data_IF_108703690532
#
_entry.id   IF_108703690532
#
_cell.length_a   1.000
_cell.length_b   1.000
_cell.length_c   1.000
_cell.angle_alpha   90.00
_cell.angle_beta   90.00
_cell.angle_gamma   90.00
#
_symmetry.space_group_name_H-M   'P 1'
#
loop_
_entity.id
_entity.type
_entity.pdbx_description
1 polymer ?
2 non-polymer ?
3 water ?
#
# COMPACT_ATOMS: atom_id res chain seq x y z
N UNK A 4 17.56 1.56 22.39
CA UNK A 4 17.25 1.98 20.99
C UNK A 4 15.74 2.32 20.85
N UNK A 5 15.45 3.55 20.42
CA UNK A 5 14.08 4.01 20.14
C UNK A 5 14.11 4.62 18.74
N UNK A 6 13.24 4.15 17.87
CA UNK A 6 13.26 4.52 16.44
C UNK A 6 12.08 5.43 16.11
N UNK A 7 12.38 6.61 15.60
CA UNK A 7 11.34 7.49 15.02
C UNK A 7 10.93 6.94 13.66
N UNK A 8 9.67 6.55 13.52
CA UNK A 8 9.14 5.98 12.28
C UNK A 8 8.15 6.94 11.65
N UNK A 9 8.23 7.04 10.34
CA UNK A 9 7.33 7.84 9.57
C UNK A 9 6.73 7.05 8.44
N UNK A 10 5.41 7.18 8.28
CA UNK A 10 4.71 6.55 7.19
C UNK A 10 3.92 7.59 6.44
N UNK A 11 4.40 7.91 5.25
CA UNK A 11 3.85 8.94 4.40
C UNK A 11 2.71 8.39 3.57
N UNK A 12 1.48 8.73 3.96
CA UNK A 12 0.26 8.27 3.30
C UNK A 12 -0.27 9.24 2.27
N UNK A 13 -1.43 8.89 1.70
CA UNK A 13 -2.08 9.73 0.69
C UNK A 13 -2.67 10.99 1.30
N UNK A 14 -3.21 10.90 2.51
CA UNK A 14 -3.81 12.07 3.16
C UNK A 14 -3.33 12.36 4.58
N UNK A 15 -2.58 11.43 5.17
CA UNK A 15 -2.06 11.62 6.52
C UNK A 15 -0.59 11.19 6.58
N UNK A 16 0.14 11.79 7.48
CA UNK A 16 1.47 11.39 7.82
C UNK A 16 1.36 10.75 9.19
N UNK A 17 1.67 9.45 9.28
CA UNK A 17 1.71 8.79 10.56
C UNK A 17 3.14 8.78 11.11
N UNK A 18 3.27 8.90 12.43
CA UNK A 18 4.56 9.01 13.05
C UNK A 18 4.50 8.22 14.35
N UNK A 19 5.62 7.61 14.74
CA UNK A 19 5.68 6.90 16.00
C UNK A 19 7.09 6.77 16.51
N UNK A 20 7.18 6.44 17.80
CA UNK A 20 8.44 6.01 18.39
C UNK A 20 8.24 4.52 18.65
N UNK A 21 9.16 3.74 18.09
CA UNK A 21 9.01 2.31 18.00
C UNK A 21 10.26 1.66 18.61
N UNK A 22 10.02 0.65 19.41
CA UNK A 22 11.10 -0.13 19.99
C UNK A 22 11.43 -1.25 18.99
N UNK A 23 12.65 -1.81 19.07
CA UNK A 23 13.08 -2.77 18.06
C UNK A 23 12.23 -4.04 17.91
N UNK A 24 11.32 -4.33 18.85
CA UNK A 24 10.42 -5.50 18.79
C UNK A 24 9.01 -5.18 18.29
N UNK A 25 8.79 -3.92 17.90
CA UNK A 25 7.56 -3.49 17.22
C UNK A 25 6.53 -2.86 18.14
N UNK A 26 6.87 -2.74 19.43
CA UNK A 26 6.05 -2.00 20.38
C UNK A 26 6.16 -0.50 20.02
N UNK A 27 5.02 0.11 19.74
CA UNK A 27 4.96 1.51 19.37
C UNK A 27 4.52 2.29 20.60
N UNK A 28 5.45 3.04 21.19
CA UNK A 28 5.26 3.62 22.52
C UNK A 28 4.70 5.02 22.48
N UNK A 29 4.70 5.64 21.29
CA UNK A 29 4.12 6.97 21.09
C UNK A 29 3.72 7.08 19.62
N UNK A 30 2.58 7.70 19.36
CA UNK A 30 2.17 8.02 17.97
C UNK A 30 1.76 9.50 17.83
N UNK A 31 1.75 9.95 16.57
CA UNK A 31 1.27 11.26 16.19
C UNK A 31 0.87 11.18 14.72
N UNK A 32 -0.20 11.85 14.34
CA UNK A 32 -0.67 11.89 12.96
C UNK A 32 -0.92 13.35 12.57
N UNK A 33 -0.76 13.66 11.29
CA UNK A 33 -1.04 14.97 10.72
C UNK A 33 -1.70 14.80 9.35
N UNK A 34 -2.81 15.49 9.13
CA UNK A 34 -3.37 15.61 7.79
C UNK A 34 -2.40 16.40 6.92
N UNK A 35 -2.11 15.89 5.73
CA UNK A 35 -1.22 16.58 4.79
C UNK A 35 -2.00 17.03 3.56
N UNK A 36 -1.84 18.31 3.23
CA UNK A 36 -2.58 18.94 2.14
C UNK A 36 -1.90 18.77 0.78
N UNK A 37 -2.63 18.23 -0.19
CA UNK A 37 -2.16 18.16 -1.59
C UNK A 37 -0.80 17.51 -1.79
N UNK A 38 -0.50 16.52 -0.95
CA UNK A 38 0.80 15.85 -0.86
C UNK A 38 1.98 16.78 -1.15
N UNK A 39 2.14 17.67 -0.18
CA UNK A 39 3.11 18.71 -0.13
C UNK A 39 4.32 18.20 0.66
N UNK A 40 5.41 17.94 -0.06
CA UNK A 40 6.63 17.39 0.55
C UNK A 40 7.21 18.29 1.60
N UNK A 41 7.20 19.60 1.34
CA UNK A 41 7.67 20.55 2.35
C UNK A 41 6.88 20.48 3.67
N UNK A 42 5.56 20.33 3.62
CA UNK A 42 4.79 20.16 4.84
C UNK A 42 5.22 18.87 5.54
N UNK A 43 5.44 17.80 4.75
CA UNK A 43 5.88 16.55 5.37
C UNK A 43 7.22 16.72 6.07
N UNK A 44 8.16 17.44 5.44
CA UNK A 44 9.46 17.64 6.05
C UNK A 44 9.32 18.45 7.33
N UNK A 45 8.39 19.40 7.31
CA UNK A 45 8.16 20.28 8.48
C UNK A 45 7.59 19.46 9.66
N UNK A 46 6.59 18.63 9.37
CA UNK A 46 6.01 17.73 10.37
C UNK A 46 7.08 16.78 10.94
N UNK A 47 7.97 16.28 10.08
CA UNK A 47 9.06 15.44 10.57
C UNK A 47 9.96 16.16 11.56
N UNK A 48 10.39 17.37 11.18
CA UNK A 48 11.25 18.18 12.03
C UNK A 48 10.62 18.41 13.39
N UNK A 49 9.34 18.74 13.38
CA UNK A 49 8.60 19.03 14.64
C UNK A 49 8.51 17.76 15.50
N UNK A 50 8.19 16.62 14.90
CA UNK A 50 8.11 15.36 15.65
C UNK A 50 9.45 14.97 16.28
N UNK A 51 10.55 15.16 15.54
CA UNK A 51 11.89 14.82 16.03
C UNK A 51 12.33 15.68 17.23
N UNK A 52 12.09 16.99 17.14
CA UNK A 52 12.42 17.92 18.24
C UNK A 52 11.66 17.57 19.52
N UNK A 53 10.42 17.11 19.32
CA UNK A 53 9.56 16.64 20.43
C UNK A 53 10.00 15.32 21.05
N UNK A 54 10.91 14.59 20.40
CA UNK A 54 11.25 13.23 20.79
C UNK A 54 12.76 13.05 20.72
N UNK A 55 13.45 13.69 21.64
CA UNK A 55 14.90 13.81 21.57
C UNK A 55 15.62 12.54 22.00
N UNK A 56 14.89 11.55 22.51
CA UNK A 56 15.51 10.29 22.91
C UNK A 56 15.56 9.24 21.79
N UNK A 57 15.03 9.57 20.62
CA UNK A 57 15.17 8.66 19.46
C UNK A 57 16.63 8.51 19.01
N UNK A 58 16.99 7.29 18.60
CA UNK A 58 18.35 6.93 18.26
C UNK A 58 18.48 6.53 16.79
N UNK A 59 17.36 6.59 16.05
CA UNK A 59 17.31 6.18 14.66
C UNK A 59 16.00 6.65 14.02
N UNK A 60 16.01 6.69 12.69
CA UNK A 60 14.85 7.16 11.94
C UNK A 60 14.57 6.18 10.80
N UNK A 61 13.29 5.79 10.66
CA UNK A 61 12.83 4.81 9.66
C UNK A 61 11.65 5.44 8.92
N UNK A 62 11.74 5.43 7.60
CA UNK A 62 10.72 6.04 6.75
C UNK A 62 10.10 5.05 5.78
N UNK A 63 8.77 5.13 5.66
CA UNK A 63 8.00 4.48 4.61
C UNK A 63 7.46 5.60 3.70
N UNK A 64 7.88 5.59 2.44
CA UNK A 64 7.59 6.67 1.52
C UNK A 64 6.98 6.18 0.23
N UNK A 65 6.05 6.95 -0.36
CA UNK A 65 5.58 6.56 -1.69
C UNK A 65 6.62 6.73 -2.77
N UNK A 66 6.44 5.98 -3.85
CA UNK A 66 7.25 6.15 -5.04
C UNK A 66 8.38 5.12 -5.07
N UNK A 67 9.52 5.51 -5.68
CA UNK A 67 10.61 4.61 -5.96
C UNK A 67 11.79 5.10 -5.16
N UNK A 68 12.28 4.23 -4.29
CA UNK A 68 13.34 4.56 -3.34
C UNK A 68 14.45 3.54 -3.43
N UNK A 69 15.68 4.01 -3.61
CA UNK A 69 16.85 3.16 -3.48
C UNK A 69 17.06 2.98 -1.98
N UNK A 70 16.84 1.76 -1.50
CA UNK A 70 16.81 1.55 -0.06
C UNK A 70 18.19 1.61 0.58
N UNK A 71 19.28 1.49 -0.19
CA UNK A 71 20.62 1.59 0.37
C UNK A 71 21.12 3.04 0.42
N UNK A 72 20.90 3.80 -0.65
CA UNK A 72 21.34 5.20 -0.73
C UNK A 72 20.35 6.23 -0.18
N UNK A 73 19.07 5.88 -0.17
CA UNK A 73 18.00 6.78 0.29
C UNK A 73 17.50 7.72 -0.79
N UNK A 74 17.97 7.56 -2.02
CA UNK A 74 17.50 8.43 -3.10
C UNK A 74 16.13 8.03 -3.59
N UNK A 75 15.19 8.97 -3.49
CA UNK A 75 13.83 8.83 -4.06
C UNK A 75 13.91 9.35 -5.47
N UNK A 76 13.79 8.44 -6.43
CA UNK A 76 13.90 8.80 -7.83
C UNK A 76 12.59 9.39 -8.34
N UNK A 77 11.45 8.92 -7.82
CA UNK A 77 10.13 9.41 -8.21
C UNK A 77 9.33 9.41 -6.93
N UNK A 78 8.80 10.55 -6.52
CA UNK A 78 8.15 10.62 -5.21
C UNK A 78 6.70 10.22 -5.08
N UNK A 79 6.16 9.45 -6.01
CA UNK A 79 4.73 9.16 -6.02
C UNK A 79 3.93 10.45 -6.17
N UNK A 80 3.02 10.72 -5.22
CA UNK A 80 2.20 11.96 -5.26
C UNK A 80 3.00 13.20 -4.87
N UNK A 81 4.20 13.02 -4.29
CA UNK A 81 4.95 14.10 -3.68
C UNK A 81 6.04 14.56 -4.64
N UNK A 82 5.71 15.53 -5.50
CA UNK A 82 6.66 16.05 -6.50
C UNK A 82 7.94 16.57 -5.84
N UNK A 83 7.81 17.13 -4.63
CA UNK A 83 8.97 17.65 -3.90
C UNK A 83 10.06 16.59 -3.64
N UNK A 84 9.67 15.32 -3.60
CA UNK A 84 10.59 14.25 -3.31
C UNK A 84 11.15 13.59 -4.59
N UNK A 85 10.77 14.05 -5.79
CA UNK A 85 11.42 13.55 -7.03
C UNK A 85 12.92 13.86 -7.02
N UNK A 86 13.74 12.85 -7.27
CA UNK A 86 15.19 13.01 -7.27
C UNK A 86 15.66 13.69 -5.98
N UNK A 87 15.15 13.23 -4.83
CA UNK A 87 15.48 13.80 -3.52
C UNK A 87 16.03 12.72 -2.62
N UNK A 88 17.23 12.93 -2.08
CA UNK A 88 17.76 12.00 -1.12
C UNK A 88 17.30 12.36 0.29
N UNK A 89 16.16 11.75 0.65
CA UNK A 89 15.52 11.98 1.95
C UNK A 89 16.36 11.37 3.08
N UNK A 90 17.05 10.28 2.81
CA UNK A 90 17.98 9.70 3.83
C UNK A 90 19.07 10.69 4.17
N UNK A 91 19.71 11.26 3.16
CA UNK A 91 20.81 12.21 3.41
C UNK A 91 20.33 13.49 4.06
N UNK A 92 19.13 13.94 3.70
CA UNK A 92 18.53 15.12 4.32
C UNK A 92 18.34 14.91 5.78
N UNK A 93 17.73 13.78 6.15
CA UNK A 93 17.43 13.46 7.54
C UNK A 93 18.72 13.22 8.35
N UNK A 94 19.72 12.61 7.72
CA UNK A 94 21.03 12.41 8.37
C UNK A 94 21.69 13.75 8.68
N UNK A 95 21.63 14.67 7.72
CA UNK A 95 22.23 16.00 7.88
C UNK A 95 21.47 16.79 8.95
N UNK A 96 20.15 16.69 8.95
CA UNK A 96 19.33 17.41 9.91
C UNK A 96 19.49 16.93 11.35
N UNK A 97 19.83 15.65 11.54
CA UNK A 97 19.75 14.99 12.85
C UNK A 97 21.01 14.30 13.37
N UNK A 98 21.90 13.83 12.49
CA UNK A 98 23.07 13.06 12.92
C UNK A 98 22.77 11.63 13.35
N UNK A 99 21.51 11.22 13.17
CA UNK A 99 21.05 9.88 13.49
C UNK A 99 21.08 9.00 12.28
N UNK A 100 21.26 7.67 12.48
CA UNK A 100 21.12 6.75 11.33
C UNK A 100 19.68 6.77 10.80
N UNK A 101 19.56 6.67 9.48
CA UNK A 101 18.27 6.77 8.77
C UNK A 101 18.15 5.62 7.77
N UNK A 102 16.94 5.09 7.65
CA UNK A 102 16.61 4.15 6.60
C UNK A 102 15.29 4.56 5.95
N UNK A 103 15.20 4.22 4.68
CA UNK A 103 14.02 4.53 3.89
C UNK A 103 13.68 3.37 2.94
N UNK A 104 12.37 3.10 2.78
CA UNK A 104 11.88 2.04 1.90
C UNK A 104 10.52 2.52 1.38
N UNK A 105 10.07 1.98 0.26
CA UNK A 105 8.79 2.29 -0.34
C UNK A 105 7.62 1.83 0.54
N UNK A 106 6.48 2.54 0.44
CA UNK A 106 5.34 2.30 1.33
C UNK A 106 4.71 0.92 1.22
N UNK A 107 4.53 0.45 -0.01
CA UNK A 107 3.96 -0.91 -0.25
C UNK A 107 4.91 -2.00 0.26
N UNK A 108 6.20 -1.80 -0.01
CA UNK A 108 7.21 -2.69 0.49
C UNK A 108 7.25 -2.72 1.99
N UNK A 109 7.12 -1.56 2.65
CA UNK A 109 7.11 -1.54 4.11
C UNK A 109 5.89 -2.32 4.65
N UNK A 110 4.73 -2.16 4.04
CA UNK A 110 3.56 -2.87 4.53
C UNK A 110 3.75 -4.36 4.34
N UNK A 111 4.42 -4.77 3.26
CA UNK A 111 4.69 -6.20 3.11
C UNK A 111 5.66 -6.67 4.21
N UNK A 112 6.68 -5.87 4.49
CA UNK A 112 7.64 -6.21 5.52
C UNK A 112 6.99 -6.36 6.89
N UNK A 113 5.97 -5.55 7.18
CA UNK A 113 5.20 -5.71 8.41
C UNK A 113 4.54 -7.10 8.44
N UNK A 114 3.98 -7.49 7.30
CA UNK A 114 3.36 -8.82 7.18
C UNK A 114 4.37 -9.97 7.43
N UNK A 115 5.57 -9.81 6.87
CA UNK A 115 6.68 -10.77 7.03
C UNK A 115 7.16 -10.81 8.51
N UNK A 116 7.27 -9.65 9.13
CA UNK A 116 7.86 -9.54 10.48
C UNK A 116 6.92 -10.00 11.56
N UNK A 117 5.71 -9.44 11.54
CA UNK A 117 4.76 -9.55 12.64
C UNK A 117 3.41 -10.12 12.25
N UNK A 118 3.18 -10.34 10.96
CA UNK A 118 1.90 -10.73 10.51
C UNK A 118 1.85 -12.18 10.03
N UNK A 119 1.15 -12.39 8.91
CA UNK A 119 0.81 -13.74 8.39
C UNK A 119 1.85 -14.31 7.47
N UNK A 120 2.91 -13.53 7.19
CA UNK A 120 3.94 -14.01 6.23
C UNK A 120 5.24 -14.43 6.90
N UNK A 121 5.23 -14.68 8.22
CA UNK A 121 6.49 -14.90 8.92
C UNK A 121 7.29 -16.09 8.37
N UNK A 122 6.59 -17.14 8.00
CA UNK A 122 7.26 -18.35 7.57
C UNK A 122 7.09 -18.63 6.08
N UNK A 123 6.80 -17.58 5.32
CA UNK A 123 6.59 -17.69 3.89
C UNK A 123 7.72 -17.13 3.06
N UNK A 124 8.15 -17.89 2.06
CA UNK A 124 9.16 -17.39 1.10
C UNK A 124 8.60 -16.80 -0.19
N UNK A 125 7.34 -17.03 -0.51
CA UNK A 125 6.77 -16.55 -1.76
C UNK A 125 5.34 -16.11 -1.51
N UNK A 126 5.16 -14.81 -1.26
CA UNK A 126 3.82 -14.25 -1.10
C UNK A 126 3.77 -12.85 -1.67
N UNK A 127 2.56 -12.42 -1.98
CA UNK A 127 2.32 -11.09 -2.45
C UNK A 127 1.37 -10.35 -1.51
N UNK A 128 1.50 -9.03 -1.53
CA UNK A 128 0.51 -8.13 -0.92
C UNK A 128 -0.14 -7.25 -2.01
N UNK A 129 -1.45 -7.25 -2.00
CA UNK A 129 -2.25 -6.48 -2.95
C UNK A 129 -3.13 -5.53 -2.10
N UNK A 130 -3.02 -4.23 -2.37
CA UNK A 130 -3.76 -3.19 -1.62
C UNK A 130 -4.72 -2.52 -2.58
N UNK A 131 -6.01 -2.50 -2.24
CA UNK A 131 -7.06 -1.96 -3.11
C UNK A 131 -7.86 -0.89 -2.32
N UNK A 132 -7.70 0.37 -2.72
CA UNK A 132 -8.51 1.47 -2.14
C UNK A 132 -8.82 2.52 -3.21
N UNK A 133 -8.25 3.71 -3.06
CA UNK A 133 -8.34 4.72 -4.09
C UNK A 133 -7.50 4.35 -5.31
N UNK A 134 -6.36 3.71 -5.07
CA UNK A 134 -5.57 3.10 -6.13
C UNK A 134 -5.22 1.66 -5.73
N UNK A 135 -4.29 1.09 -6.47
CA UNK A 135 -3.83 -0.25 -6.22
C UNK A 135 -2.35 -0.20 -5.88
N UNK A 136 -1.99 -0.94 -4.84
CA UNK A 136 -0.60 -1.14 -4.43
C UNK A 136 -0.24 -2.60 -4.48
N UNK A 137 1.07 -2.85 -4.61
CA UNK A 137 1.63 -4.16 -4.65
C UNK A 137 2.94 -4.22 -3.94
N UNK A 138 3.17 -5.37 -3.33
CA UNK A 138 4.49 -5.80 -2.85
C UNK A 138 4.73 -7.28 -3.19
N UNK A 139 5.99 -7.61 -3.47
CA UNK A 139 6.40 -8.95 -3.89
C UNK A 139 7.47 -9.49 -2.95
N UNK A 140 7.24 -10.72 -2.46
CA UNK A 140 8.23 -11.47 -1.68
C UNK A 140 8.42 -12.80 -2.47
N UNK A 141 9.62 -12.97 -3.01
CA UNK A 141 10.00 -14.16 -3.79
C UNK A 141 11.33 -14.70 -3.26
N UNK A 142 11.44 -16.00 -3.16
CA UNK A 142 12.66 -16.60 -2.63
C UNK A 142 13.13 -16.03 -1.32
N UNK A 143 12.18 -15.69 -0.46
CA UNK A 143 12.50 -15.24 0.89
C UNK A 143 13.04 -13.83 0.97
N UNK A 144 12.84 -13.03 -0.09
CA UNK A 144 13.37 -11.66 -0.21
C UNK A 144 12.36 -10.73 -0.88
N UNK A 145 12.33 -9.44 -0.49
CA UNK A 145 11.58 -8.47 -1.20
C UNK A 145 12.14 -8.33 -2.64
N UNK A 146 11.23 -8.22 -3.60
CA UNK A 146 11.63 -7.95 -4.97
C UNK A 146 11.35 -6.47 -5.21
N UNK A 147 12.41 -5.69 -5.31
CA UNK A 147 12.28 -4.23 -5.50
C UNK A 147 12.39 -3.81 -6.96
N UNK A 148 13.03 -4.67 -7.77
CA UNK A 148 13.30 -4.45 -9.15
C UNK A 148 14.63 -3.75 -9.46
N UNK A 149 15.00 -3.73 -10.73
CA UNK A 149 16.27 -3.15 -11.16
C UNK A 149 16.43 -1.64 -10.87
N UNK A 150 15.30 -0.94 -10.82
CA UNK A 150 15.27 0.48 -10.52
C UNK A 150 14.32 0.78 -9.36
N UNK A 151 14.07 -0.24 -8.52
CA UNK A 151 13.30 -0.05 -7.30
C UNK A 151 11.84 0.29 -7.59
N UNK A 152 11.38 -0.18 -8.75
CA UNK A 152 10.03 0.10 -9.20
C UNK A 152 9.06 -1.08 -9.10
N UNK A 153 9.56 -2.27 -8.79
CA UNK A 153 8.75 -3.50 -8.87
C UNK A 153 7.51 -3.42 -7.98
N UNK A 154 6.47 -4.14 -8.37
CA UNK A 154 5.27 -4.25 -7.57
C UNK A 154 4.14 -3.29 -7.93
N UNK A 155 4.21 -2.71 -9.10
CA UNK A 155 3.18 -1.80 -9.61
C UNK A 155 1.98 -2.55 -10.16
N UNK A 156 1.28 -3.20 -9.25
CA UNK A 156 0.19 -4.11 -9.59
C UNK A 156 -0.97 -3.40 -10.25
N UNK A 157 -1.15 -2.10 -9.93
CA UNK A 157 -2.22 -1.34 -10.52
C UNK A 157 -2.08 -1.05 -11.99
N UNK A 158 -0.89 -1.26 -12.54
CA UNK A 158 -0.64 -1.06 -13.97
C UNK A 158 -0.95 -2.31 -14.80
N UNK A 159 -1.40 -3.40 -14.19
CA UNK A 159 -1.81 -4.53 -15.02
C UNK A 159 -3.06 -4.14 -15.79
N UNK A 160 -3.08 -4.55 -17.05
CA UNK A 160 -4.27 -4.36 -17.88
C UNK A 160 -5.42 -5.24 -17.40
N UNK A 161 -6.57 -4.64 -17.20
CA UNK A 161 -7.79 -5.39 -16.92
C UNK A 161 -8.66 -5.63 -18.15
N UNK A 162 -8.27 -5.05 -19.28
CA UNK A 162 -8.93 -5.26 -20.53
C UNK A 162 -7.95 -5.00 -21.66
N UNK A 163 -8.32 -5.40 -22.87
CA UNK A 163 -7.47 -5.12 -24.03
C UNK A 163 -7.29 -3.60 -24.14
N UNK A 164 -6.06 -3.13 -24.26
CA UNK A 164 -5.90 -1.66 -24.25
C UNK A 164 -6.48 -1.08 -25.53
N UNK A 165 -7.17 0.03 -25.40
CA UNK A 165 -7.70 0.77 -26.53
C UNK A 165 -6.72 1.85 -26.94
N UNK A 166 -7.23 2.93 -27.49
CA UNK A 166 -6.41 4.02 -28.07
C UNK A 166 -6.26 5.23 -27.18
N UNK A 167 -7.00 5.31 -26.09
CA UNK A 167 -6.71 6.31 -25.06
C UNK A 167 -5.39 5.90 -24.36
N UNK A 168 -4.87 6.77 -23.50
CA UNK A 168 -3.63 6.46 -22.80
C UNK A 168 -3.80 5.11 -22.07
N UNK A 169 -2.70 4.34 -22.01
CA UNK A 169 -2.81 2.97 -21.52
C UNK A 169 -3.33 2.84 -20.10
N UNK A 170 -3.04 3.83 -19.26
CA UNK A 170 -3.46 3.80 -17.87
C UNK A 170 -4.95 3.61 -17.73
N UNK A 171 -5.72 4.09 -18.71
CA UNK A 171 -7.17 4.03 -18.64
C UNK A 171 -7.70 2.57 -18.65
N UNK A 172 -6.87 1.64 -19.11
CA UNK A 172 -7.23 0.23 -19.26
C UNK A 172 -6.59 -0.66 -18.17
N UNK A 173 -6.04 -0.01 -17.17
CA UNK A 173 -5.33 -0.67 -16.05
C UNK A 173 -6.16 -0.68 -14.79
N UNK A 174 -5.86 -1.61 -13.90
CA UNK A 174 -6.58 -1.77 -12.60
C UNK A 174 -6.68 -0.46 -11.86
N UNK A 175 -5.60 0.34 -11.87
CA UNK A 175 -5.61 1.66 -11.21
C UNK A 175 -6.78 2.54 -11.60
N UNK A 176 -7.17 2.45 -12.86
CA UNK A 176 -8.25 3.22 -13.40
C UNK A 176 -9.55 2.52 -13.70
N UNK A 177 -9.62 1.19 -13.50
CA UNK A 177 -10.85 0.44 -13.74
C UNK A 177 -11.40 -0.28 -12.52
N UNK A 178 -10.55 -0.54 -11.53
CA UNK A 178 -10.86 -1.49 -10.47
C UNK A 178 -10.40 -1.02 -9.08
N UNK A 179 -11.07 0.02 -8.57
CA UNK A 179 -10.72 0.61 -7.26
C UNK A 179 -12.00 1.06 -6.61
N UNK A 180 -11.91 1.32 -5.31
CA UNK A 180 -13.05 1.89 -4.57
C UNK A 180 -13.47 3.28 -5.12
N UNK A 181 -12.48 4.08 -5.53
CA UNK A 181 -12.72 5.36 -6.19
C UNK A 181 -13.48 5.20 -7.51
N UNK A 182 -13.06 4.24 -8.34
CA UNK A 182 -13.73 4.01 -9.61
C UNK A 182 -15.20 3.61 -9.33
N UNK A 183 -15.42 2.76 -8.33
CA UNK A 183 -16.79 2.39 -7.99
C UNK A 183 -17.66 3.57 -7.69
N UNK A 184 -17.15 4.49 -6.91
CA UNK A 184 -17.89 5.72 -6.55
C UNK A 184 -18.12 6.59 -7.80
N UNK A 185 -17.09 6.73 -8.63
CA UNK A 185 -17.20 7.47 -9.89
C UNK A 185 -18.26 6.87 -10.80
N UNK A 186 -18.25 5.55 -10.95
CA UNK A 186 -19.23 4.91 -11.77
C UNK A 186 -20.65 5.09 -11.22
N UNK A 187 -20.81 4.91 -9.92
CA UNK A 187 -22.11 5.12 -9.29
C UNK A 187 -22.62 6.53 -9.49
N UNK A 188 -21.75 7.53 -9.35
CA UNK A 188 -22.13 8.91 -9.66
C UNK A 188 -22.64 9.07 -11.09
N UNK A 189 -21.92 8.49 -12.06
CA UNK A 189 -22.34 8.54 -13.48
C UNK A 189 -23.66 7.86 -13.73
N UNK A 190 -23.86 6.72 -13.10
CA UNK A 190 -25.08 5.94 -13.35
C UNK A 190 -26.30 6.56 -12.69
N UNK A 191 -26.13 7.19 -11.53
CA UNK A 191 -27.25 7.79 -10.80
C UNK A 191 -27.41 9.28 -11.06
N UNK A 192 -26.38 9.95 -11.58
CA UNK A 192 -26.43 11.41 -11.76
C UNK A 192 -26.16 12.23 -10.51
N UNK A 193 -25.83 11.55 -9.42
CA UNK A 193 -25.56 12.20 -8.14
C UNK A 193 -24.13 12.68 -8.06
N UNK A 194 -23.88 13.71 -7.22
CA UNK A 194 -22.49 14.15 -7.05
C UNK A 194 -21.60 13.12 -6.34
N UNK A 195 -20.41 12.93 -6.90
CA UNK A 195 -19.39 12.03 -6.40
C UNK A 195 -19.17 12.23 -4.90
N UNK A 196 -19.06 13.49 -4.48
CA UNK A 196 -18.71 13.80 -3.09
C UNK A 196 -19.73 13.27 -2.08
N UNK A 197 -20.97 13.02 -2.53
CA UNK A 197 -22.08 12.53 -1.70
C UNK A 197 -22.27 11.02 -1.72
N UNK A 198 -21.42 10.33 -2.47
CA UNK A 198 -21.51 8.88 -2.60
C UNK A 198 -20.41 8.20 -1.76
N UNK A 199 -20.81 7.18 -1.01
CA UNK A 199 -19.91 6.38 -0.18
C UNK A 199 -19.80 4.95 -0.78
N UNK A 200 -18.68 4.29 -0.54
CA UNK A 200 -18.57 2.87 -0.87
C UNK A 200 -19.58 2.05 -0.13
N UNK A 201 -19.88 2.45 1.10
CA UNK A 201 -20.79 1.72 1.95
C UNK A 201 -22.18 1.67 1.32
N UNK A 202 -22.62 2.77 0.72
CA UNK A 202 -23.99 2.79 0.15
C UNK A 202 -24.09 1.93 -1.09
N UNK A 203 -23.02 1.90 -1.87
CA UNK A 203 -23.00 1.04 -3.06
C UNK A 203 -23.15 -0.44 -2.63
N UNK A 204 -22.38 -0.89 -1.66
CA UNK A 204 -22.51 -2.24 -1.16
C UNK A 204 -23.85 -2.51 -0.49
N UNK A 205 -24.41 -1.52 0.22
CA UNK A 205 -25.72 -1.69 0.80
C UNK A 205 -26.77 -1.88 -0.28
N UNK A 206 -26.68 -1.09 -1.34
CA UNK A 206 -27.58 -1.26 -2.46
C UNK A 206 -27.38 -2.60 -3.14
N UNK A 207 -26.13 -3.02 -3.26
CA UNK A 207 -25.82 -4.36 -3.78
C UNK A 207 -26.53 -5.45 -2.96
N UNK A 208 -26.38 -5.38 -1.63
CA UNK A 208 -26.98 -6.38 -0.74
C UNK A 208 -28.51 -6.36 -0.79
N UNK A 209 -29.08 -5.22 -1.20
CA UNK A 209 -30.53 -5.07 -1.42
C UNK A 209 -30.95 -5.38 -2.89
N UNK A 210 -30.03 -5.96 -3.66
CA UNK A 210 -30.30 -6.44 -5.02
C UNK A 210 -30.65 -5.37 -6.00
N UNK A 211 -30.03 -4.22 -5.84
CA UNK A 211 -30.13 -3.13 -6.81
C UNK A 211 -29.32 -3.49 -8.07
N UNK A 212 -29.97 -3.46 -9.23
CA UNK A 212 -29.34 -3.93 -10.51
C UNK A 212 -28.09 -3.09 -10.85
N UNK A 213 -28.17 -1.79 -10.69
CA UNK A 213 -27.05 -0.92 -11.06
C UNK A 213 -25.87 -1.27 -10.18
N UNK A 214 -26.11 -1.39 -8.87
CA UNK A 214 -25.09 -1.74 -7.93
C UNK A 214 -24.51 -3.13 -8.17
N UNK A 215 -25.40 -4.09 -8.44
CA UNK A 215 -24.96 -5.41 -8.81
C UNK A 215 -23.95 -5.39 -9.92
N UNK A 216 -24.22 -4.63 -10.98
CA UNK A 216 -23.30 -4.62 -12.09
C UNK A 216 -21.96 -4.02 -11.67
N UNK A 217 -22.00 -2.93 -10.93
CA UNK A 217 -20.76 -2.28 -10.52
C UNK A 217 -19.87 -3.21 -9.69
N UNK A 218 -20.49 -3.89 -8.75
CA UNK A 218 -19.75 -4.77 -7.86
C UNK A 218 -19.23 -6.00 -8.60
N UNK A 219 -20.09 -6.55 -9.45
CA UNK A 219 -19.70 -7.70 -10.27
C UNK A 219 -18.48 -7.39 -11.15
N UNK A 220 -18.51 -6.24 -11.79
CA UNK A 220 -17.40 -5.81 -12.66
C UNK A 220 -16.13 -5.56 -11.85
N UNK A 221 -16.27 -4.93 -10.67
CA UNK A 221 -15.16 -4.73 -9.75
C UNK A 221 -14.50 -6.08 -9.40
N UNK A 222 -15.30 -7.06 -9.01
CA UNK A 222 -14.74 -8.34 -8.62
C UNK A 222 -14.10 -9.05 -9.81
N UNK A 223 -14.66 -8.87 -10.98
CA UNK A 223 -14.05 -9.47 -12.19
C UNK A 223 -12.66 -8.86 -12.45
N UNK A 224 -12.51 -7.55 -12.27
CA UNK A 224 -11.26 -6.92 -12.42
C UNK A 224 -10.26 -7.42 -11.40
N UNK A 225 -10.69 -7.56 -10.14
CA UNK A 225 -9.79 -8.10 -9.12
C UNK A 225 -9.34 -9.55 -9.47
N UNK A 226 -10.30 -10.37 -9.91
CA UNK A 226 -10.00 -11.73 -10.32
C UNK A 226 -9.01 -11.77 -11.50
N UNK A 227 -9.12 -10.80 -12.43
CA UNK A 227 -8.23 -10.71 -13.58
C UNK A 227 -6.80 -10.49 -13.06
N UNK A 228 -6.63 -9.52 -12.16
CA UNK A 228 -5.35 -9.27 -11.58
C UNK A 228 -4.83 -10.43 -10.75
N UNK A 229 -5.67 -11.04 -9.94
CA UNK A 229 -5.25 -12.19 -9.11
C UNK A 229 -4.77 -13.35 -9.98
N UNK A 230 -5.48 -13.64 -11.04
CA UNK A 230 -5.12 -14.75 -11.98
C UNK A 230 -3.76 -14.46 -12.58
N UNK A 231 -3.56 -13.23 -13.04
CA UNK A 231 -2.25 -12.88 -13.59
C UNK A 231 -1.15 -13.11 -12.54
N UNK A 232 -1.36 -12.57 -11.34
CA UNK A 232 -0.36 -12.68 -10.28
C UNK A 232 -0.03 -14.13 -9.89
N UNK A 233 -1.06 -14.94 -9.79
CA UNK A 233 -0.95 -16.35 -9.42
C UNK A 233 -0.06 -17.09 -10.42
N UNK A 234 -0.33 -16.88 -11.70
CA UNK A 234 0.43 -17.59 -12.76
C UNK A 234 1.87 -17.05 -12.90
N UNK A 235 2.04 -15.75 -12.70
CA UNK A 235 3.33 -15.17 -12.86
C UNK A 235 4.27 -15.55 -11.69
N UNK A 236 3.83 -15.29 -10.46
CA UNK A 236 4.70 -15.40 -9.31
C UNK A 236 4.60 -16.75 -8.59
N UNK A 237 3.50 -17.44 -8.74
CA UNK A 237 3.24 -18.69 -8.00
C UNK A 237 3.48 -18.48 -6.50
N UNK A 238 2.83 -17.44 -5.93
CA UNK A 238 2.87 -17.33 -4.49
C UNK A 238 2.10 -18.44 -3.79
N UNK A 239 2.38 -18.69 -2.51
CA UNK A 239 1.51 -19.52 -1.72
C UNK A 239 0.28 -18.74 -1.18
N UNK A 240 0.49 -17.45 -0.97
CA UNK A 240 -0.48 -16.57 -0.30
C UNK A 240 -0.50 -15.22 -0.98
N UNK A 241 -1.68 -14.64 -1.13
CA UNK A 241 -1.82 -13.23 -1.49
C UNK A 241 -2.64 -12.58 -0.40
N UNK A 242 -2.03 -11.61 0.25
CA UNK A 242 -2.68 -10.87 1.32
C UNK A 242 -3.28 -9.60 0.76
N UNK A 243 -4.59 -9.42 0.99
CA UNK A 243 -5.28 -8.29 0.40
C UNK A 243 -5.72 -7.32 1.48
N UNK A 244 -5.37 -6.04 1.27
CA UNK A 244 -5.65 -5.00 2.21
C UNK A 244 -6.13 -3.74 1.53
N UNK A 245 -6.23 -2.66 2.31
CA UNK A 245 -6.67 -1.37 1.81
C UNK A 245 -8.14 -1.10 2.12
N UNK A 246 -8.68 -0.05 1.50
CA UNK A 246 -10.06 0.35 1.64
C UNK A 246 -11.07 -0.75 1.45
N UNK A 247 -10.78 -1.71 0.55
CA UNK A 247 -11.69 -2.81 0.29
C UNK A 247 -12.09 -3.60 1.52
N UNK A 248 -11.20 -3.63 2.52
CA UNK A 248 -11.53 -4.28 3.81
C UNK A 248 -12.72 -3.65 4.57
N UNK A 249 -13.16 -2.48 4.13
CA UNK A 249 -14.42 -1.86 4.63
C UNK A 249 -15.63 -2.75 4.26
N UNK A 250 -15.42 -3.73 3.38
CA UNK A 250 -16.44 -4.76 3.07
C UNK A 250 -16.08 -6.03 3.90
N UNK A 251 -16.85 -6.32 4.95
CA UNK A 251 -16.49 -7.39 5.88
C UNK A 251 -16.32 -8.78 5.24
N UNK A 252 -17.16 -9.09 4.25
CA UNK A 252 -17.19 -10.39 3.61
C UNK A 252 -16.43 -10.42 2.27
N UNK A 253 -15.55 -9.46 2.04
CA UNK A 253 -14.95 -9.40 0.70
C UNK A 253 -14.11 -10.60 0.35
N UNK A 254 -13.37 -11.20 1.28
CA UNK A 254 -12.58 -12.40 0.92
C UNK A 254 -13.49 -13.56 0.44
N UNK A 255 -14.57 -13.81 1.19
CA UNK A 255 -15.52 -14.87 0.82
C UNK A 255 -16.11 -14.54 -0.54
N UNK A 256 -16.38 -13.26 -0.78
CA UNK A 256 -16.99 -12.82 -2.07
C UNK A 256 -16.03 -13.00 -3.26
N UNK A 257 -14.75 -12.71 -3.03
CA UNK A 257 -13.74 -12.91 -4.04
C UNK A 257 -13.50 -14.37 -4.31
N UNK A 258 -13.47 -15.20 -3.27
CA UNK A 258 -13.33 -16.65 -3.47
C UNK A 258 -14.48 -17.18 -4.34
N UNK A 259 -15.69 -16.71 -4.06
CA UNK A 259 -16.87 -17.12 -4.84
C UNK A 259 -16.67 -16.77 -6.32
N UNK A 260 -16.33 -15.52 -6.57
CA UNK A 260 -16.10 -15.07 -7.93
C UNK A 260 -14.98 -15.82 -8.62
N UNK A 261 -13.92 -16.13 -7.86
CA UNK A 261 -12.78 -16.90 -8.34
C UNK A 261 -13.08 -18.33 -8.73
N UNK A 262 -14.26 -18.81 -8.43
CA UNK A 262 -14.64 -20.17 -8.88
C UNK A 262 -14.67 -20.27 -10.41
N UNK A 263 -14.81 -19.12 -11.10
CA UNK A 263 -14.81 -19.09 -12.55
C UNK A 263 -13.39 -19.00 -13.13
N UNK A 264 -12.39 -18.87 -12.25
CA UNK A 264 -11.01 -18.55 -12.65
C UNK A 264 -10.02 -19.58 -12.18
N UNK A 265 -10.09 -19.85 -10.89
CA UNK A 265 -9.34 -20.88 -10.24
C UNK A 265 -8.18 -20.33 -9.42
N UNK A 266 -8.31 -20.40 -8.10
CA UNK A 266 -7.21 -20.00 -7.22
C UNK A 266 -5.94 -20.84 -7.37
N UNK A 267 -6.07 -22.09 -7.84
CA UNK A 267 -4.90 -22.91 -8.16
C UNK A 267 -3.95 -23.02 -6.99
N UNK A 268 -4.55 -23.40 -5.86
CA UNK A 268 -3.87 -23.61 -4.58
C UNK A 268 -3.49 -22.33 -3.77
N UNK A 269 -3.65 -21.17 -4.36
CA UNK A 269 -3.27 -19.94 -3.71
C UNK A 269 -4.24 -19.62 -2.62
N UNK A 270 -3.70 -19.25 -1.47
CA UNK A 270 -4.50 -18.78 -0.34
C UNK A 270 -4.64 -17.26 -0.43
N UNK A 271 -5.89 -16.78 -0.42
CA UNK A 271 -6.19 -15.36 -0.32
C UNK A 271 -6.80 -15.06 1.04
N UNK A 272 -6.32 -14.01 1.68
CA UNK A 272 -6.82 -13.60 2.99
C UNK A 272 -6.42 -12.17 3.24
N UNK A 273 -7.02 -11.55 4.25
CA UNK A 273 -6.69 -10.18 4.54
C UNK A 273 -5.29 -9.97 5.10
N UNK A 274 -4.73 -8.82 4.77
CA UNK A 274 -3.47 -8.34 5.37
C UNK A 274 -3.75 -7.97 6.82
N UNK A 275 -2.72 -7.95 7.65
CA UNK A 275 -2.83 -7.54 9.04
C UNK A 275 -2.20 -6.16 9.29
N UNK A 276 -2.38 -5.65 10.50
CA UNK A 276 -1.75 -4.38 10.92
C UNK A 276 -2.10 -3.25 9.98
N UNK A 277 -3.37 -3.18 9.55
CA UNK A 277 -3.82 -2.14 8.63
C UNK A 277 -3.36 -0.73 9.07
N UNK A 278 -3.51 -0.44 10.36
CA UNK A 278 -3.20 0.92 10.83
C UNK A 278 -1.72 1.28 10.88
N UNK A 279 -0.89 0.33 11.30
CA UNK A 279 0.50 0.59 11.59
C UNK A 279 1.51 -0.12 10.68
N UNK A 280 1.05 -0.87 9.68
CA UNK A 280 1.96 -1.62 8.80
C UNK A 280 3.11 -0.81 8.20
N UNK A 281 2.84 0.39 7.71
CA UNK A 281 3.90 1.24 7.16
C UNK A 281 4.98 1.53 8.20
N UNK A 282 4.57 1.97 9.40
CA UNK A 282 5.51 2.26 10.46
C UNK A 282 6.34 1.05 10.82
N UNK A 283 5.65 -0.07 10.99
CA UNK A 283 6.32 -1.29 11.44
C UNK A 283 7.27 -1.82 10.37
N UNK A 284 6.86 -1.78 9.13
CA UNK A 284 7.75 -2.23 8.05
C UNK A 284 8.96 -1.35 7.85
N UNK A 285 8.76 -0.04 8.03
CA UNK A 285 9.87 0.91 7.93
C UNK A 285 10.91 0.52 8.99
N UNK A 286 10.43 0.23 10.20
CA UNK A 286 11.29 -0.22 11.27
C UNK A 286 12.03 -1.52 10.96
N UNK A 287 11.31 -2.51 10.45
CA UNK A 287 11.95 -3.72 10.02
C UNK A 287 13.09 -3.46 9.05
N UNK A 288 12.84 -2.65 8.03
CA UNK A 288 13.90 -2.29 7.08
C UNK A 288 15.08 -1.64 7.77
N UNK A 289 14.81 -0.68 8.66
CA UNK A 289 15.86 0.00 9.42
C UNK A 289 16.69 -1.00 10.20
N UNK A 290 16.01 -1.95 10.88
CA UNK A 290 16.70 -2.97 11.68
C UNK A 290 17.61 -3.90 10.83
N UNK A 291 17.15 -4.21 9.62
CA UNK A 291 17.93 -5.00 8.66
C UNK A 291 19.18 -4.22 8.20
N UNK A 292 18.97 -2.93 7.95
CA UNK A 292 20.07 -2.06 7.53
C UNK A 292 21.13 -1.87 8.61
N UNK A 293 20.70 -1.75 9.87
CA UNK A 293 21.67 -1.58 10.94
C UNK A 293 22.61 -2.79 11.04
N UNK A 294 22.14 -3.98 10.66
CA UNK A 294 23.01 -5.12 10.39
C UNK A 294 23.37 -5.13 8.90
X LIG B 1 17.80 6.14 -15.73
X LIG B 1 16.64 5.46 -15.24
X LIG B 1 18.95 5.13 -15.87
X LIG B 1 18.86 4.38 -17.10
#
# INVERSE_FOLDING_TARGET
SNAMKIAAFDIGGTALKMGVVLPHGEIILTKSAEISGSDGDQILAEMKVFLAENTDVTGIAVSAPGYVNPKTGLITMGGAIRRFDNFNLKEWLEAETGLPVAIENDANCALLAEKWLGKGQDLDDFLCLTIGTGIGGGIFSNGELVRGGRFRAGEFGYMFSERPGAFRPGKYTLNETTTMLVLRRQYAELTGRPLEEITGEEIFANYDAHDAVSERLITEFYTGICTGLYNLIYLFDPTHIFIGGGITSRPTFIAELKHHMESFGLRDTIIETATHKNQAGLLGAVYHFLQEENRHE
EDO C1 O1 C2 O2
#
